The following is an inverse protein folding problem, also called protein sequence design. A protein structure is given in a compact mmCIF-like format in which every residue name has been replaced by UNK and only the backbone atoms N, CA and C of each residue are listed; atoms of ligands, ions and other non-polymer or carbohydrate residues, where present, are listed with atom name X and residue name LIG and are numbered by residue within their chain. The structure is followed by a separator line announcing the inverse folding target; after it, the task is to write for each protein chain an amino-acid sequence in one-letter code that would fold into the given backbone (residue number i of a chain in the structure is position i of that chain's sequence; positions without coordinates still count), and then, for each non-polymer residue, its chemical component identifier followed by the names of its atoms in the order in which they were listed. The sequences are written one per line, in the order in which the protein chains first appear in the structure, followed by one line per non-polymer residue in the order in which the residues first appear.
data_IF_062881345417
#
_entry.id   IF_062881345417
#
_cell.length_a   1.000
_cell.length_b   1.000
_cell.length_c   1.000
_cell.angle_alpha   90.00
_cell.angle_beta   90.00
_cell.angle_gamma   90.00
#
_symmetry.space_group_name_H-M   'P 1'
#
loop_
_entity.id
_entity.type
_entity.pdbx_description
1 polymer ?
#
# COMPACT_ATOMS: atom_id res chain seq x y z
N UNK A 1 -61.87 -37.67 -4.97
CA UNK A 1 -60.58 -38.17 -5.22
C UNK A 1 -60.51 -37.56 -6.86
N UNK A 2 -60.38 -36.24 -7.24
CA UNK A 2 -59.78 -35.79 -8.31
C UNK A 2 -59.16 -34.11 -8.37
N UNK A 3 -59.96 -33.32 -7.56
CA UNK A 3 -59.35 -31.85 -7.76
C UNK A 3 -58.13 -31.68 -7.70
N UNK A 4 -57.18 -32.04 -6.82
CA UNK A 4 -55.63 -32.25 -6.18
C UNK A 4 -54.71 -32.62 -7.41
N UNK A 5 -55.41 -34.08 -8.14
CA UNK A 5 -54.36 -34.30 -9.39
C UNK A 5 -54.68 -33.33 -10.60
N UNK A 6 -55.67 -32.99 -10.90
CA UNK A 6 -55.68 -32.10 -12.07
C UNK A 6 -55.56 -30.86 -12.15
N UNK A 7 -55.21 -30.24 -10.50
CA UNK A 7 -54.30 -28.62 -10.34
C UNK A 7 -52.62 -29.34 -10.99
N UNK A 8 -52.29 -30.39 -10.10
CA UNK A 8 -51.01 -30.68 -9.89
C UNK A 8 -51.01 -31.00 -11.81
N UNK A 9 -51.44 -31.03 -12.51
CA UNK A 9 -51.84 -31.21 -14.16
C UNK A 9 -51.36 -29.95 -14.74
N UNK A 10 -52.03 -29.02 -14.09
CA UNK A 10 -52.73 -28.35 -14.75
C UNK A 10 -51.04 -27.07 -14.64
N UNK A 11 -50.61 -27.30 -13.31
CA UNK A 11 -49.58 -26.47 -12.99
C UNK A 11 -47.88 -27.47 -14.02
N UNK A 12 -48.14 -28.39 -14.30
CA UNK A 12 -47.04 -29.12 -14.94
C UNK A 12 -46.59 -28.58 -16.06
N UNK A 13 -48.21 -28.46 -17.05
CA UNK A 13 -47.88 -27.68 -18.23
C UNK A 13 -47.95 -26.30 -18.56
N UNK A 14 -47.59 -25.53 -17.72
CA UNK A 14 -47.54 -24.35 -17.47
C UNK A 14 -45.92 -24.08 -17.48
N UNK A 15 -44.93 -25.28 -17.42
CA UNK A 15 -43.73 -24.97 -17.08
C UNK A 15 -43.32 -25.10 -18.73
N UNK A 16 -43.11 -24.55 -18.79
CA UNK A 16 -42.63 -23.96 -20.35
C UNK A 16 -41.36 -24.35 -20.75
N UNK A 17 -40.49 -24.97 -21.24
CA UNK A 17 -39.46 -25.20 -21.52
C UNK A 17 -38.01 -24.13 -21.57
N UNK A 18 -37.24 -24.17 -20.57
CA UNK A 18 -36.07 -23.17 -20.80
C UNK A 18 -35.53 -23.21 -21.97
N UNK A 19 -35.63 -22.49 -23.21
CA UNK A 19 -34.92 -22.48 -24.27
C UNK A 19 -33.53 -21.70 -24.08
N UNK A 20 -32.75 -21.43 -22.88
CA UNK A 20 -31.78 -20.82 -22.55
C UNK A 20 -30.52 -21.21 -23.48
N UNK A 21 -30.49 -23.19 -23.64
CA UNK A 21 -29.35 -23.58 -23.98
C UNK A 21 -29.02 -23.63 -25.41
N UNK A 22 -30.12 -23.00 -26.31
CA UNK A 22 -29.65 -22.95 -27.81
C UNK A 22 -29.98 -21.56 -28.23
N UNK A 23 -29.97 -20.72 -27.26
CA UNK A 23 -29.60 -18.84 -28.19
C UNK A 23 -28.86 -19.02 -29.33
N UNK A 24 -29.08 -18.55 -30.49
CA UNK A 24 -28.20 -18.39 -31.42
C UNK A 24 -27.53 -17.56 -31.26
N UNK A 25 -26.26 -17.70 -31.87
CA UNK A 25 -24.73 -17.06 -31.07
C UNK A 25 -24.94 -15.43 -31.04
N UNK A 26 -24.79 -15.03 -29.86
CA UNK A 26 -24.84 -13.46 -29.51
C UNK A 26 -24.17 -12.23 -30.25
N UNK A 27 -24.65 -11.97 -31.73
CA UNK A 27 -24.14 -11.69 -32.81
C UNK A 27 -22.80 -11.37 -33.09
N UNK A 28 -21.93 -10.52 -34.01
CA UNK A 28 -20.75 -10.39 -33.88
C UNK A 28 -20.40 -10.02 -32.85
N UNK A 29 -19.21 -10.91 -31.91
CA UNK A 29 -18.42 -10.85 -30.77
C UNK A 29 -17.46 -9.76 -31.27
N UNK A 30 -17.25 -8.34 -31.14
CA UNK A 30 -16.53 -7.04 -31.29
C UNK A 30 -15.64 -7.59 -30.02
N UNK A 31 -14.52 -7.03 -30.29
CA UNK A 31 -13.23 -7.29 -30.11
C UNK A 31 -13.21 -5.79 -29.40
N UNK A 32 -13.02 -5.95 -27.51
CA UNK A 32 -13.51 -5.01 -27.22
C UNK A 32 -12.27 -3.71 -27.63
N UNK A 33 -12.43 -2.43 -27.57
CA UNK A 33 -11.58 -1.75 -27.30
C UNK A 33 -10.25 -1.43 -26.35
N UNK A 34 -9.38 -1.38 -26.84
CA UNK A 34 -7.85 -2.04 -25.76
C UNK A 34 -8.05 -0.80 -24.41
N UNK A 35 -8.33 -1.68 -23.04
CA UNK A 35 -8.48 0.09 -21.98
C UNK A 35 -7.57 0.54 -22.55
N UNK A 36 -7.71 2.11 -22.11
CA UNK A 36 -7.17 2.87 -21.99
C UNK A 36 -6.43 3.24 -20.80
N UNK A 37 -5.62 2.61 -20.70
CA UNK A 37 -4.45 2.22 -19.05
C UNK A 37 -3.86 3.90 -19.27
N UNK A 38 -4.51 4.16 -17.89
CA UNK A 38 -3.95 5.57 -17.53
C UNK A 38 -2.11 5.14 -17.17
N UNK A 39 -1.15 5.61 -17.62
CA UNK A 39 0.07 5.60 -17.43
C UNK A 39 0.47 6.81 -16.47
N UNK A 40 2.02 6.30 -15.85
CA UNK A 40 2.07 7.35 -15.30
C UNK A 40 3.68 8.30 -15.12
N UNK A 41 3.28 8.07 -16.67
CA UNK A 41 4.55 8.71 -17.44
C UNK A 41 4.27 9.75 -17.37
N UNK A 42 5.71 10.87 -16.66
CA UNK A 42 6.07 11.93 -16.83
C UNK A 42 6.58 12.37 -15.93
N UNK A 43 7.09 13.87 -15.66
CA UNK A 43 8.37 14.70 -14.74
C UNK A 43 7.41 14.25 -13.70
N UNK A 44 8.45 13.76 -12.09
CA UNK A 44 7.62 13.71 -10.88
C UNK A 44 9.34 14.64 -10.53
N UNK A 45 8.54 15.84 -9.25
CA UNK A 45 9.53 16.33 -8.02
C UNK A 45 8.76 15.97 -7.09
N UNK A 46 9.61 15.96 -5.88
CA UNK A 46 9.64 15.86 -4.61
C UNK A 46 10.55 16.92 -3.30
N UNK A 47 10.04 16.45 -2.28
CA UNK A 47 10.90 17.17 -1.43
C UNK A 47 11.15 16.68 -0.39
N UNK A 48 11.70 16.59 0.63
CA UNK A 48 11.64 16.23 2.27
C UNK A 48 12.31 17.24 2.90
N UNK A 49 12.29 17.20 4.09
CA UNK A 49 12.63 18.23 5.52
C UNK A 49 12.48 17.38 6.70
N UNK A 50 13.77 17.81 7.47
CA UNK A 50 13.75 17.25 8.41
C UNK A 50 14.98 18.13 9.53
N UNK A 51 14.29 18.02 11.03
CA UNK A 51 14.98 18.68 12.02
C UNK A 51 15.61 17.76 12.83
N UNK A 52 16.99 17.96 13.49
CA UNK A 52 17.42 16.53 14.32
C UNK A 52 18.18 17.38 15.21
N UNK A 53 18.04 16.83 16.68
CA UNK A 53 18.55 16.87 17.71
C UNK A 53 19.20 16.27 18.65
N UNK A 54 20.38 16.12 19.50
CA UNK A 54 20.99 14.80 20.59
C UNK A 54 21.52 16.00 21.32
N UNK A 55 21.82 14.70 22.28
CA UNK A 55 22.67 15.02 23.40
C UNK A 55 23.94 13.81 23.68
N UNK A 56 25.03 14.73 23.82
CA UNK A 56 26.32 14.01 23.76
C UNK A 56 26.80 14.02 25.35
N UNK A 57 26.71 13.23 25.91
CA UNK A 57 27.76 12.94 27.08
C UNK A 57 28.99 12.34 27.52
N UNK A 58 29.86 12.98 27.75
CA UNK A 58 31.39 11.53 27.83
C UNK A 58 32.08 11.79 29.02
N UNK A 59 32.02 10.99 30.02
CA UNK A 59 32.54 11.40 31.33
C UNK A 59 34.09 10.16 31.42
N UNK A 60 34.95 10.73 32.10
CA UNK A 60 36.34 10.36 32.44
C UNK A 60 36.08 8.86 32.89
N UNK A 61 37.30 7.87 32.59
CA UNK A 61 37.41 6.90 33.10
C UNK A 61 37.87 7.13 33.97
N UNK A 62 38.03 6.16 34.90
CA UNK A 62 38.88 6.11 36.30
C UNK A 62 40.16 5.92 35.92
N UNK A 63 41.25 6.50 37.42
CA UNK A 63 42.61 6.50 36.93
C UNK A 63 43.29 5.24 36.92
N UNK A 64 44.35 4.82 36.00
CA UNK A 64 45.00 4.13 35.25
C UNK A 64 46.05 3.65 35.12
N UNK A 65 46.97 3.53 35.80
CA UNK A 65 48.68 3.12 35.55
C UNK A 65 49.09 3.95 36.19
N UNK A 66 48.24 4.64 37.39
CA UNK A 66 49.15 5.80 38.20
C UNK A 66 49.14 7.22 37.58
N UNK A 67 48.73 7.56 36.42
CA UNK A 67 48.20 8.59 35.41
C UNK A 67 46.43 9.26 36.05
N UNK A 68 46.97 10.20 36.56
CA UNK A 68 45.55 10.88 37.23
C UNK A 68 44.22 11.07 35.95
N UNK A 69 43.15 10.99 36.22
CA UNK A 69 42.06 10.86 35.26
C UNK A 69 42.09 12.03 34.32
N UNK A 70 41.93 13.47 35.21
CA UNK A 70 42.47 14.83 34.64
C UNK A 70 43.41 14.98 34.01
N UNK A 71 44.29 14.25 33.47
CA UNK A 71 45.68 14.10 32.72
C UNK A 71 45.22 13.70 31.41
N UNK A 72 44.33 13.23 31.69
CA UNK A 72 44.35 11.73 30.42
C UNK A 72 42.95 12.16 29.51
N UNK A 73 42.08 12.58 30.11
CA UNK A 73 40.55 12.65 29.71
C UNK A 73 40.43 14.17 29.42
N UNK A 74 39.04 14.24 29.21
CA UNK A 74 38.33 15.94 29.33
C UNK A 74 36.89 15.54 29.02
N UNK A 75 36.01 15.92 29.88
CA UNK A 75 34.86 16.44 30.00
C UNK A 75 34.50 16.87 29.23
N UNK A 76 33.13 16.41 28.18
CA UNK A 76 32.43 17.38 26.79
C UNK A 76 31.19 16.69 26.82
N UNK A 77 30.45 18.31 26.99
CA UNK A 77 28.93 17.73 26.58
C UNK A 77 28.67 19.24 25.34
N UNK A 78 27.52 18.33 24.60
CA UNK A 78 27.29 18.91 23.44
C UNK A 78 26.10 18.39 22.99
N UNK A 79 25.60 19.36 22.45
CA UNK A 79 23.56 19.51 22.61
C UNK A 79 23.38 19.92 21.16
N UNK A 80 24.24 19.42 19.60
CA UNK A 80 24.21 19.67 18.56
C UNK A 80 22.40 19.40 18.28
N UNK A 81 22.07 20.40 17.30
CA UNK A 81 20.97 20.38 16.44
C UNK A 81 21.35 21.14 14.79
N UNK A 82 20.79 20.35 13.81
CA UNK A 82 20.59 20.38 12.76
C UNK A 82 19.29 20.33 11.80
N UNK A 83 19.37 21.10 10.74
CA UNK A 83 18.22 21.26 9.70
C UNK A 83 19.07 20.47 8.39
N UNK A 84 17.85 19.63 8.10
CA UNK A 84 18.08 18.87 6.91
C UNK A 84 16.85 19.09 6.19
N UNK A 85 17.16 18.96 4.43
CA UNK A 85 16.00 19.11 3.62
C UNK A 85 16.79 18.92 2.22
N UNK A 86 16.12 18.82 1.15
CA UNK A 86 16.33 18.79 -0.33
C UNK A 86 15.04 18.43 -1.11
N UNK A 87 15.15 18.48 -2.47
CA UNK A 87 13.94 18.59 -3.43
C UNK A 87 15.24 17.36 -4.60
N UNK A 88 14.13 16.73 -5.53
CA UNK A 88 14.29 15.78 -6.74
C UNK A 88 13.53 16.00 -7.38
N UNK A 89 14.24 16.06 -8.99
CA UNK A 89 13.21 16.11 -10.21
C UNK A 89 13.51 15.04 -10.98
N UNK A 90 12.65 14.49 -11.87
CA UNK A 90 13.13 13.34 -12.89
C UNK A 90 11.65 12.58 -13.53
#
# INVERSE_FOLDING_TARGET
MSKRILAGLAIAFTCGAAHAADLPARGPSYKALAPSVYDWSGFYAGGYVGYGWAKTQATDLPDYSGVPWYQIGGQFSTSPSSFNGGGQAG
#
